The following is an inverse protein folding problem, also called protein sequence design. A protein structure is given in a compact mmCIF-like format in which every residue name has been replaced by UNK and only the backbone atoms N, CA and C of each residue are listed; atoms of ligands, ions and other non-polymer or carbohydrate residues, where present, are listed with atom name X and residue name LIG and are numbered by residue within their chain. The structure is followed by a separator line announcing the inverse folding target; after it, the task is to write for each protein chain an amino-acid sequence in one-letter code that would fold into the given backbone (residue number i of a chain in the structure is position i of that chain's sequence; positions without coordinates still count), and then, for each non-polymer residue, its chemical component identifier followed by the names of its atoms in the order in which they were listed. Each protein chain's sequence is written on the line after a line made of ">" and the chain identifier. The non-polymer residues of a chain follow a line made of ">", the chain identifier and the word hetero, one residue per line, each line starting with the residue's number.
data_IF_230864628055
#
_entry.id   IF_230864628055
#
_cell.length_a   1.000
_cell.length_b   1.000
_cell.length_c   1.000
_cell.angle_alpha   90.00
_cell.angle_beta   90.00
_cell.angle_gamma   90.00
#
_symmetry.space_group_name_H-M   'P 1'
#
loop_
_entity.id
_entity.type
_entity.pdbx_description
1 polymer ?
#
# COMPACT_ATOMS: atom_id res chain seq x y z
N UNK A 1 -59.22 29.70 66.94
CA UNK A 1 -59.35 28.98 65.68
C UNK A 1 -58.56 29.96 64.46
N UNK A 2 -58.13 29.57 64.14
CA UNK A 2 -57.54 30.05 62.92
C UNK A 2 -56.18 29.48 62.17
N UNK A 3 -56.98 28.72 61.24
CA UNK A 3 -55.66 27.82 60.43
C UNK A 3 -54.56 29.33 60.05
N UNK A 4 -53.74 28.16 59.94
CA UNK A 4 -52.43 28.64 59.08
C UNK A 4 -52.08 27.80 57.71
N UNK A 5 -52.21 27.98 56.52
CA UNK A 5 -52.10 27.09 55.65
C UNK A 5 -50.62 27.66 55.15
N UNK A 6 -50.02 26.61 55.24
CA UNK A 6 -48.55 26.45 54.74
C UNK A 6 -47.95 26.37 53.54
N UNK A 7 -47.69 27.58 52.64
CA UNK A 7 -47.24 27.10 50.90
C UNK A 7 -45.85 26.75 51.44
N UNK A 8 -45.91 25.53 50.20
CA UNK A 8 -44.95 24.62 49.71
C UNK A 8 -44.08 24.89 48.88
N UNK A 9 -43.00 25.81 48.61
CA UNK A 9 -42.03 26.19 47.76
C UNK A 9 -41.19 24.79 46.94
N UNK A 10 -41.61 24.90 45.56
CA UNK A 10 -41.32 23.87 45.13
C UNK A 10 -39.40 24.47 44.84
N UNK A 11 -38.49 23.24 44.80
CA UNK A 11 -37.46 23.71 44.69
C UNK A 11 -36.78 23.00 43.69
N UNK A 12 -36.94 23.96 42.83
CA UNK A 12 -36.47 23.40 41.11
C UNK A 12 -34.72 23.10 41.05
N UNK A 13 -34.55 21.59 41.12
CA UNK A 13 -32.85 21.12 40.63
C UNK A 13 -33.09 21.08 39.57
N UNK A 14 -31.91 22.04 38.80
CA UNK A 14 -31.03 22.17 37.69
C UNK A 14 -30.32 21.27 37.68
N UNK A 15 -30.86 20.39 36.94
CA UNK A 15 -29.85 19.14 36.57
C UNK A 15 -28.98 19.12 35.53
N UNK A 16 -27.45 19.76 35.70
CA UNK A 16 -26.19 19.95 35.21
C UNK A 16 -26.03 18.69 34.21
N UNK A 17 -26.36 18.18 33.01
CA UNK A 17 -26.00 17.36 32.21
C UNK A 17 -24.75 17.44 31.69
N UNK A 18 -23.53 16.52 32.70
CA UNK A 18 -22.40 16.87 31.79
C UNK A 18 -22.41 15.64 30.39
N UNK A 19 -22.25 16.12 29.53
CA UNK A 19 -21.63 15.56 28.27
C UNK A 19 -20.73 15.19 28.11
N UNK A 20 -20.52 13.61 28.85
CA UNK A 20 -19.01 12.81 28.00
C UNK A 20 -19.48 12.50 26.90
N UNK A 21 -18.24 13.40 25.95
CA UNK A 21 -17.83 13.06 24.83
C UNK A 21 -16.55 11.44 24.79
N UNK A 22 -17.31 10.78 25.04
CA UNK A 22 -16.95 9.73 25.06
C UNK A 22 -16.16 9.86 23.07
N UNK A 23 -14.74 9.60 23.17
CA UNK A 23 -13.99 9.01 22.13
C UNK A 23 -14.14 7.65 21.78
N UNK A 24 -14.95 7.13 21.14
CA UNK A 24 -15.07 6.01 20.79
C UNK A 24 -13.90 5.42 19.68
N UNK A 25 -12.93 4.28 19.97
CA UNK A 25 -11.78 3.99 19.33
C UNK A 25 -12.62 3.83 17.60
N UNK A 26 -12.10 4.15 16.65
CA UNK A 26 -12.42 4.01 15.40
C UNK A 26 -11.78 2.19 15.30
N UNK A 27 -12.51 1.59 15.61
CA UNK A 27 -12.24 0.17 14.86
C UNK A 27 -12.02 -0.17 13.78
N UNK A 28 -10.61 -0.21 13.30
CA UNK A 28 -10.60 0.01 11.62
C UNK A 28 -10.70 -2.15 11.47
N UNK A 29 -12.25 -2.10 10.89
CA UNK A 29 -12.58 -3.48 10.13
C UNK A 29 -11.93 -4.06 9.16
N UNK A 30 -10.78 -4.57 9.22
CA UNK A 30 -10.53 -4.94 7.98
C UNK A 30 -11.05 -6.22 7.22
N UNK A 31 -12.12 -6.14 5.92
CA UNK A 31 -12.89 -6.95 5.72
C UNK A 31 -12.05 -8.17 5.02
N UNK A 32 -12.14 -9.48 5.63
CA UNK A 32 -11.52 -10.69 5.10
C UNK A 32 -12.57 -11.02 4.20
N UNK A 33 -11.80 -11.02 2.64
CA UNK A 33 -12.59 -11.98 1.32
C UNK A 33 -13.43 -11.11 0.29
N UNK A 34 -13.00 -10.85 -0.27
CA UNK A 34 -13.97 -10.60 -1.62
C UNK A 34 -14.93 -9.80 -1.57
N UNK A 35 -14.17 -8.29 -2.56
CA UNK A 35 -15.01 -7.58 -3.25
C UNK A 35 -15.23 -5.66 -2.24
N UNK A 36 -14.21 -6.14 -0.89
CA UNK A 36 -14.93 -5.34 0.00
C UNK A 36 -14.06 -3.88 -0.30
N UNK A 37 -14.75 -2.17 -0.02
CA UNK A 37 -13.93 -1.28 -0.27
C UNK A 37 -13.19 -1.60 1.02
N UNK A 38 -11.64 -0.86 0.53
CA UNK A 38 -10.91 -0.96 1.58
C UNK A 38 -10.29 0.86 1.76
N UNK A 39 -10.28 0.76 2.60
CA UNK A 39 -9.52 2.53 3.30
C UNK A 39 -8.09 2.78 2.76
N UNK A 40 -7.54 3.35 1.81
CA UNK A 40 -6.35 3.86 1.86
C UNK A 40 -6.33 5.11 2.22
N UNK A 41 -5.47 5.24 2.95
CA UNK A 41 -4.90 6.77 3.98
C UNK A 41 -4.69 8.27 2.31
N UNK A 42 -5.16 9.00 2.92
CA UNK A 42 -5.24 10.00 1.57
C UNK A 42 -3.53 9.99 1.00
N UNK A 43 -2.41 10.19 1.93
CA UNK A 43 -1.32 10.25 1.84
C UNK A 43 -0.41 9.31 1.30
N UNK A 44 -1.31 8.29 0.84
CA UNK A 44 -0.55 7.30 0.43
C UNK A 44 -1.09 6.70 -1.21
N UNK A 45 -2.55 7.46 -1.46
CA UNK A 45 -2.86 7.92 -2.55
C UNK A 45 -2.46 7.89 -4.15
N UNK A 46 -2.38 7.91 -4.91
CA UNK A 46 -1.99 8.58 -6.59
C UNK A 46 -1.68 9.96 -6.34
N UNK A 47 -0.70 10.49 -6.50
CA UNK A 47 -0.76 11.89 -6.59
C UNK A 47 0.46 12.42 -7.30
N UNK A 48 0.16 13.76 -8.23
CA UNK A 48 1.54 14.21 -8.60
C UNK A 48 1.98 15.32 -7.36
N UNK A 49 3.56 15.39 -7.21
CA UNK A 49 4.36 16.04 -6.22
C UNK A 49 5.33 16.54 -6.74
N UNK A 50 5.68 17.63 -6.25
CA UNK A 50 6.95 18.55 -6.45
C UNK A 50 7.77 17.38 -6.56
N UNK A 51 9.14 17.18 -7.25
CA UNK A 51 10.35 16.56 -6.94
C UNK A 51 11.47 17.19 -7.39
N UNK A 52 12.48 16.76 -6.31
CA UNK A 52 13.92 17.58 -6.50
C UNK A 52 15.11 16.85 -6.53
N UNK A 53 14.79 15.61 -6.77
CA UNK A 53 15.54 13.94 -6.83
C UNK A 53 16.38 14.62 -8.62
N UNK A 54 17.49 14.02 -8.76
CA UNK A 54 18.18 14.09 -9.95
C UNK A 54 17.81 13.09 -11.07
N UNK A 55 17.30 12.32 -10.81
CA UNK A 55 16.61 11.46 -11.66
C UNK A 55 16.15 12.18 -13.04
N UNK A 56 16.75 11.35 -13.94
CA UNK A 56 16.16 12.00 -15.16
C UNK A 56 14.94 11.43 -15.87
N UNK A 57 14.07 12.56 -16.34
CA UNK A 57 12.41 12.27 -16.40
C UNK A 57 12.05 11.34 -17.11
N UNK A 58 10.99 10.30 -17.04
CA UNK A 58 10.59 8.82 -17.04
C UNK A 58 11.17 7.48 -16.11
N UNK A 59 11.71 8.15 -15.54
CA UNK A 59 12.99 7.40 -14.39
C UNK A 59 11.87 6.89 -12.95
N UNK A 60 12.23 5.76 -12.98
CA UNK A 60 11.28 5.25 -11.38
C UNK A 60 12.21 5.73 -10.36
N UNK A 61 11.59 6.01 -8.95
CA UNK A 61 12.50 6.01 -7.77
C UNK A 61 11.43 5.60 -6.66
N UNK A 62 12.47 4.45 -5.62
CA UNK A 62 11.42 3.91 -5.17
C UNK A 62 12.38 3.99 -3.81
N UNK A 63 11.59 4.62 -2.80
CA UNK A 63 12.26 4.99 -1.74
C UNK A 63 11.50 4.10 -0.50
N UNK A 64 12.32 3.29 -0.44
CA UNK A 64 11.69 2.41 0.45
C UNK A 64 11.41 2.52 2.12
N UNK A 65 11.99 3.44 2.64
CA UNK A 65 12.04 4.16 4.10
C UNK A 65 10.95 4.77 4.26
N UNK A 66 10.81 5.79 2.98
CA UNK A 66 9.51 6.62 3.09
C UNK A 66 7.96 5.73 2.62
N UNK A 67 8.27 4.22 1.91
CA UNK A 67 6.92 3.97 1.36
C UNK A 67 6.45 4.12 0.07
N UNK A 68 7.04 5.16 -0.46
CA UNK A 68 6.54 5.63 -1.71
C UNK A 68 7.67 5.64 -3.20
N UNK A 69 7.28 5.15 -4.12
CA UNK A 69 7.49 5.18 -5.56
C UNK A 69 7.37 6.44 -6.54
N UNK A 70 8.26 7.24 -7.11
CA UNK A 70 8.16 8.14 -8.10
C UNK A 70 8.18 8.06 -9.13
N UNK A 71 7.52 8.21 -9.90
CA UNK A 71 7.76 8.09 -11.88
C UNK A 71 8.19 9.76 -12.00
N UNK A 72 9.41 9.90 -12.06
CA UNK A 72 9.85 11.29 -12.35
C UNK A 72 8.80 12.29 -13.67
N UNK A 73 8.99 13.00 -13.71
CA UNK A 73 8.29 13.80 -14.77
C UNK A 73 9.03 14.83 -15.35
N UNK A 74 9.13 15.43 -16.42
CA UNK A 74 10.18 16.53 -17.25
C UNK A 74 10.06 17.91 -16.35
N UNK A 75 8.87 17.94 -15.68
CA UNK A 75 8.70 19.81 -14.99
C UNK A 75 9.08 19.95 -13.72
N UNK A 76 9.92 18.81 -13.38
CA UNK A 76 10.24 19.47 -11.65
C UNK A 76 9.13 18.40 -10.56
N UNK A 77 8.35 17.96 -11.27
CA UNK A 77 7.49 16.64 -10.81
C UNK A 77 7.44 15.53 -10.98
N UNK A 78 6.87 14.56 -10.11
CA UNK A 78 6.76 13.06 -10.32
C UNK A 78 5.28 12.77 -10.14
N UNK A 79 4.87 11.76 -10.41
CA UNK A 79 3.64 10.96 -10.07
C UNK A 79 4.12 10.04 -8.68
N UNK A 80 3.71 10.00 -7.44
CA UNK A 80 3.71 9.69 -6.12
C UNK A 80 2.84 8.41 -6.52
N UNK A 81 3.33 7.37 -5.43
CA UNK A 81 2.19 6.07 -5.53
C UNK A 81 2.94 5.43 -4.06
N UNK A 82 1.87 5.34 -3.31
CA UNK A 82 1.98 4.89 -2.24
C UNK A 82 2.03 3.24 -2.05
N UNK A 83 3.14 2.51 -1.58
CA UNK A 83 4.18 1.38 -1.51
C UNK A 83 4.32 0.58 -0.21
N UNK A 84 3.44 -0.85 -0.44
CA UNK A 84 4.02 -1.53 0.32
C UNK A 84 5.52 -2.54 -0.05
N UNK A 85 6.19 -2.54 0.93
CA UNK A 85 7.84 -3.00 0.62
C UNK A 85 8.43 -4.09 1.47
N UNK A 86 9.26 -4.88 1.19
CA UNK A 86 9.82 -6.00 1.83
C UNK A 86 10.17 -5.92 3.51
N UNK A 87 10.06 -6.61 4.23
CA UNK A 87 10.52 -6.68 5.45
C UNK A 87 12.35 -6.08 5.43
N UNK A 88 12.92 -5.69 6.42
CA UNK A 88 14.18 -5.36 6.81
C UNK A 88 15.02 -6.73 6.15
N UNK A 89 16.01 -6.22 5.47
CA UNK A 89 16.92 -7.21 4.86
C UNK A 89 16.66 -7.84 3.79
N UNK A 90 15.33 -7.81 3.52
CA UNK A 90 14.86 -8.55 2.10
C UNK A 90 14.17 -7.12 0.83
N UNK A 91 15.36 -6.25 1.40
CA UNK A 91 14.70 -5.19 -0.23
C UNK A 91 15.90 -4.81 -1.22
N UNK A 92 15.97 -4.61 -2.57
CA UNK A 92 16.40 -4.71 -3.25
C UNK A 92 17.34 -3.41 -3.31
N UNK A 93 18.75 -3.16 -3.47
CA UNK A 93 19.41 -1.75 -3.41
C UNK A 93 19.68 -1.31 -4.60
N UNK A 94 20.19 0.20 -5.12
CA UNK A 94 20.74 0.36 -6.34
C UNK A 94 19.87 0.62 -7.73
N UNK A 95 20.75 0.71 -8.53
CA UNK A 95 20.36 0.73 -10.05
C UNK A 95 19.25 -0.28 -10.59
N UNK A 96 18.93 -0.31 -11.01
CA UNK A 96 17.87 -1.62 -12.21
C UNK A 96 17.26 -1.21 -13.44
N UNK A 97 16.99 -1.64 -13.95
CA UNK A 97 15.91 -1.91 -14.93
C UNK A 97 14.37 -2.00 -15.11
N UNK A 98 13.62 -1.81 -15.91
CA UNK A 98 12.24 -2.73 -16.20
C UNK A 98 12.64 -3.58 -17.63
N UNK A 99 13.20 -4.72 -16.87
CA UNK A 99 13.44 -5.61 -17.98
C UNK A 99 12.64 -6.41 -19.07
N UNK A 100 11.47 -6.55 -18.05
CA UNK A 100 10.17 -7.31 -18.64
C UNK A 100 9.13 -6.50 -17.95
N UNK A 101 8.06 -6.51 -18.77
CA UNK A 101 6.38 -6.52 -17.97
C UNK A 101 5.36 -7.72 -18.71
N UNK A 102 4.72 -7.66 -17.24
CA UNK A 102 3.41 -8.61 -17.91
C UNK A 102 2.27 -8.50 -17.23
N UNK A 103 1.08 -8.54 -17.72
CA UNK A 103 -0.06 -8.81 -17.25
C UNK A 103 -0.45 -9.86 -16.78
N UNK A 104 -1.24 -9.87 -15.89
CA UNK A 104 -2.26 -10.96 -14.72
C UNK A 104 -0.64 -11.91 -15.01
N UNK A 105 0.11 -11.70 -14.48
CA UNK A 105 1.52 -12.64 -14.16
C UNK A 105 0.56 -13.66 -13.34
N UNK A 106 1.16 -14.94 -13.55
CA UNK A 106 1.69 -16.00 -12.67
C UNK A 106 2.68 -16.12 -11.42
N UNK A 107 2.17 -16.52 -10.28
CA UNK A 107 2.93 -16.62 -9.38
C UNK A 107 3.52 -18.10 -8.73
N UNK A 108 4.66 -17.97 -8.00
CA UNK A 108 5.34 -19.77 -7.82
C UNK A 108 5.86 -18.76 -6.52
N UNK A 109 5.77 -19.70 -5.39
CA UNK A 109 7.05 -18.97 -4.35
C UNK A 109 8.13 -19.40 -4.36
N UNK A 110 9.39 -18.92 -4.26
CA UNK A 110 10.30 -19.42 -4.31
C UNK A 110 10.96 -20.29 -3.09
N UNK A 111 11.87 -21.14 -2.99
CA UNK A 111 12.32 -21.77 -2.14
C UNK A 111 12.50 -21.40 -1.02
N UNK A 112 13.21 -20.35 -0.77
CA UNK A 112 13.33 -19.41 0.27
C UNK A 112 12.18 -18.51 0.88
N UNK A 113 11.17 -18.45 0.08
CA UNK A 113 9.98 -17.91 0.75
C UNK A 113 9.07 -18.77 1.37
N UNK A 114 9.08 -20.47 0.91
CA UNK A 114 8.60 -21.19 1.58
C UNK A 114 9.13 -21.86 2.52
N UNK A 115 10.55 -21.29 2.72
CA UNK A 115 11.74 -22.04 4.09
C UNK A 115 11.24 -20.90 4.99
N UNK A 116 11.00 -19.79 4.64
CA UNK A 116 10.76 -18.43 5.79
C UNK A 116 9.46 -18.76 6.19
N UNK A 117 8.29 -18.92 5.06
CA UNK A 117 7.01 -19.10 5.53
C UNK A 117 6.02 -20.43 5.06
N UNK A 118 6.53 -21.79 5.78
CA UNK A 118 6.64 -23.45 5.38
C UNK A 118 4.95 -23.31 4.64
N UNK A 119 3.25 -22.23 4.93
CA UNK A 119 2.32 -22.54 4.59
C UNK A 119 2.52 -22.21 2.99
N UNK A 120 3.17 -20.92 2.59
CA UNK A 120 3.29 -21.21 0.79
C UNK A 120 4.05 -22.63 0.39
N UNK A 121 4.21 -23.62 0.65
CA UNK A 121 4.42 -25.38 -0.17
C UNK A 121 2.93 -25.26 -0.58
N UNK A 122 1.92 -25.07 -0.03
CA UNK A 122 0.50 -25.39 -1.01
C UNK A 122 0.54 -24.82 -2.29
N UNK A 123 1.25 -23.55 -2.31
CA UNK A 123 1.72 -22.76 -3.82
C UNK A 123 2.51 -23.20 -5.07
N UNK A 124 3.74 -24.56 -4.18
CA UNK A 124 4.17 -24.77 -5.09
C UNK A 124 4.24 -24.90 -6.12
N UNK A 125 3.44 -25.39 -6.34
CA UNK A 125 2.59 -25.67 -8.04
C UNK A 125 2.57 -24.23 -9.20
N UNK A 126 2.58 -22.91 -8.23
CA UNK A 126 2.06 -21.80 -9.03
C UNK A 126 0.41 -21.46 -8.78
N UNK A 127 0.16 -20.12 -8.82
CA UNK A 127 -0.76 -19.61 -9.09
C UNK A 127 -1.47 -18.91 -10.21
N UNK A 128 -1.79 -19.38 -11.01
CA UNK A 128 -2.60 -18.48 -12.40
C UNK A 128 -2.87 -16.97 -11.98
N UNK A 129 -2.50 -16.45 -12.83
CA UNK A 129 -2.70 -15.28 -13.13
C UNK A 129 -4.40 -14.39 -12.68
N UNK A 130 -4.81 -14.32 -12.20
CA UNK A 130 -5.76 -13.87 -11.82
C UNK A 130 -6.23 -12.56 -10.32
N UNK A 131 -7.28 -12.33 -10.15
CA UNK A 131 -7.73 -12.01 -9.17
C UNK A 131 -7.31 -12.20 -7.30
N UNK A 132 -7.29 -13.61 -6.90
CA UNK A 132 -6.81 -13.63 -6.46
C UNK A 132 -5.09 -13.79 -5.90
N UNK A 133 -4.34 -13.58 -7.35
CA UNK A 133 -2.89 -14.04 -7.42
C UNK A 133 -2.21 -12.79 -6.80
N UNK A 134 -1.64 -13.06 -5.54
CA UNK A 134 -0.83 -12.27 -5.14
C UNK A 134 0.04 -11.19 -5.76
N UNK A 135 0.34 -11.26 -7.25
CA UNK A 135 1.50 -10.58 -7.87
C UNK A 135 -0.45 -9.28 -8.21
N UNK A 136 -0.96 -9.47 -8.52
CA UNK A 136 -2.31 -8.17 -8.81
C UNK A 136 -1.97 -8.57 -10.48
N UNK A 137 -2.79 -7.53 -11.00
CA UNK A 137 -3.06 -7.38 -12.20
C UNK A 137 -2.06 -6.85 -13.03
N UNK A 138 -0.85 -6.39 -12.90
CA UNK A 138 0.24 -5.94 -13.58
C UNK A 138 1.43 -6.62 -12.72
N UNK A 139 2.39 -6.59 -13.23
CA UNK A 139 3.99 -6.84 -12.96
C UNK A 139 5.06 -6.54 -13.99
N UNK A 140 6.09 -5.19 -13.54
CA UNK A 140 7.12 -4.96 -13.93
C UNK A 140 7.88 -5.41 -13.10
N UNK A 141 8.81 -6.22 -14.02
CA UNK A 141 10.26 -7.30 -13.46
C UNK A 141 11.47 -5.88 -13.53
N UNK A 142 12.17 -6.48 -12.23
CA UNK A 142 13.47 -5.44 -12.12
C UNK A 142 14.61 -6.20 -13.06
N UNK A 143 15.52 -5.64 -13.47
CA UNK A 143 16.50 -6.32 -13.84
C UNK A 143 17.83 -5.49 -13.64
N UNK A 144 19.22 -6.22 -12.83
CA UNK A 144 20.45 -5.40 -12.32
C UNK A 144 21.63 -5.99 -13.72
N UNK A 145 22.44 -5.39 -14.46
CA UNK A 145 23.11 -6.26 -15.14
C UNK A 145 22.85 -6.91 -15.85
N UNK A 146 21.63 -6.74 -16.64
CA UNK A 146 21.02 -7.41 -17.76
C UNK A 146 20.18 -8.85 -16.95
N UNK A 147 20.23 -9.33 -15.62
CA UNK A 147 20.04 -10.26 -15.29
C UNK A 147 18.64 -9.79 -14.12
N UNK A 148 17.54 -10.84 -14.47
CA UNK A 148 16.65 -10.72 -13.15
C UNK A 148 16.47 -11.13 -11.72
N UNK A 149 16.12 -9.77 -11.15
CA UNK A 149 16.67 -9.98 -9.82
C UNK A 149 15.86 -10.32 -9.12
N UNK A 150 15.04 -11.54 -9.36
CA UNK A 150 13.68 -11.64 -8.61
C UNK A 150 12.62 -10.38 -7.98
N UNK A 151 13.01 -9.68 -8.35
CA UNK A 151 12.14 -8.44 -7.45
C UNK A 151 11.21 -8.28 -8.86
N UNK A 152 10.21 -7.05 -7.86
CA UNK A 152 9.45 -7.10 -9.28
C UNK A 152 8.60 -5.41 -8.33
N UNK A 153 8.08 -4.94 -9.12
CA UNK A 153 6.85 -3.61 -8.92
C UNK A 153 5.32 -4.32 -9.37
N UNK A 154 4.65 -4.63 -8.84
CA UNK A 154 3.64 -5.56 -8.73
C UNK A 154 2.39 -4.63 -8.12
N UNK A 155 0.93 -4.98 -8.51
CA UNK A 155 -0.31 -5.19 -7.55
C UNK A 155 -0.02 -5.98 -6.79
N UNK A 156 -1.50 -6.16 -6.09
CA UNK A 156 -1.92 -7.01 -4.28
C UNK A 156 -3.12 -7.31 -4.75
N UNK A 157 -3.61 -8.73 -4.15
CA UNK A 157 -5.04 -9.16 -3.87
C UNK A 157 -5.04 -8.38 -2.22
N UNK A 158 -3.76 -7.90 -1.95
CA UNK A 158 -3.96 -7.26 -0.72
C UNK A 158 -4.04 -6.00 -0.39
N UNK A 159 -4.68 -5.09 -0.85
CA UNK A 159 -4.62 -3.70 -1.07
C UNK A 159 -4.49 -2.24 0.65
N UNK A 160 -4.92 -3.45 1.48
CA UNK A 160 -5.42 -2.81 2.62
C UNK A 160 -4.01 -2.62 3.33
N UNK A 161 -2.64 -3.53 2.69
CA UNK A 161 -1.28 -3.52 3.03
C UNK A 161 -0.46 -2.77 2.47
N UNK A 162 -0.59 -1.89 1.79
CA UNK A 162 -0.06 -0.56 1.23
C UNK A 162 0.37 0.38 2.53
N UNK A 163 1.49 0.95 2.64
CA UNK A 163 2.35 1.66 3.26
C UNK A 163 3.08 0.37 4.46
N UNK A 164 2.64 -0.30 4.26
CA UNK A 164 3.69 -1.11 5.42
C UNK A 164 4.59 -1.91 4.88
N UNK A 165 5.41 -2.23 5.73
CA UNK A 165 6.80 -3.48 5.01
C UNK A 165 6.57 -4.43 5.44
N UNK A 166 5.79 -5.52 4.81
CA UNK A 166 5.30 -6.64 4.99
C UNK A 166 5.62 -7.90 3.95
N UNK A 167 6.46 -7.35 2.68
CA UNK A 167 6.67 -8.43 1.52
C UNK A 167 7.80 -8.70 1.84
N UNK A 168 8.27 -10.06 0.83
CA UNK A 168 9.57 -10.86 0.59
C UNK A 168 10.25 -10.23 0.14
N UNK A 169 10.29 -8.86 -0.13
CA UNK A 169 11.16 -7.86 -1.23
C UNK A 169 10.60 -6.90 -2.07
N UNK A 170 9.47 -7.57 -2.64
CA UNK A 170 9.00 -7.27 -4.01
C UNK A 170 8.16 -5.85 -3.65
N UNK A 171 7.94 -5.05 -4.44
CA UNK A 171 7.35 -3.40 -4.38
C UNK A 171 5.77 -3.69 -4.70
N UNK A 172 4.99 -3.30 -3.73
CA UNK A 172 3.36 -3.83 -4.03
C UNK A 172 2.74 -2.43 -4.15
N UNK A 173 1.93 -2.19 -5.08
CA UNK A 173 0.65 -1.00 -5.18
C UNK A 173 -0.50 -2.00 -4.85
N UNK A 174 -1.38 -0.38 -5.22
CA UNK A 174 -2.96 -0.99 -5.36
C UNK A 174 -2.88 -1.66 -6.87
N UNK A 175 -3.79 -2.63 -7.52
CA UNK A 175 -3.91 -3.01 -8.60
C UNK A 175 -4.50 -1.60 -9.39
N UNK A 176 -5.28 -0.89 -9.06
CA UNK A 176 -5.36 0.65 -10.23
C UNK A 176 -4.22 1.36 -10.30
N UNK A 177 -3.32 1.38 -9.20
CA UNK A 177 -1.85 2.48 -9.13
C UNK A 177 -0.68 1.47 -10.28
N UNK A 178 -0.79 0.17 -10.24
CA UNK A 178 -0.06 -0.46 -10.77
C UNK A 178 -0.24 -0.89 -12.44
N UNK A 179 -1.60 -0.48 -12.70
CA UNK A 179 -1.74 -0.44 -14.46
C UNK A 179 -1.63 0.60 -14.61
N UNK A 180 -2.05 2.11 -14.12
CA UNK A 180 -1.81 3.03 -14.61
C UNK A 180 0.00 3.08 -14.44
N UNK A 181 0.74 2.95 -13.86
CA UNK A 181 2.16 2.89 -13.92
C UNK A 181 2.56 1.83 -14.85
N UNK A 182 2.18 0.74 -15.29
CA UNK A 182 1.97 0.05 -16.32
C UNK A 182 2.43 0.78 -17.39
N UNK A 183 1.06 1.10 -17.92
CA UNK A 183 0.72 1.82 -19.11
C UNK A 183 2.08 3.52 -19.41
N UNK A 184 1.98 3.68 -18.46
CA UNK A 184 3.32 4.91 -18.32
C UNK A 184 4.68 4.31 -18.40
N UNK A 185 5.02 3.27 -18.23
CA UNK A 185 6.91 2.54 -18.10
C UNK A 185 6.94 1.55 -18.94
N UNK A 186 7.51 2.10 -20.06
CA UNK A 186 8.26 1.19 -20.87
C UNK A 186 9.27 0.44 -20.68
N UNK A 187 9.49 -1.19 -21.33
CA UNK A 187 10.62 -1.90 -21.05
C UNK A 187 12.50 -0.84 -21.41
N UNK A 188 13.01 -1.00 -19.80
CA UNK A 188 14.72 -0.32 -20.27
C UNK A 188 14.09 0.65 -19.71
N UNK A 189 13.26 1.16 -18.67
CA UNK A 189 12.75 2.62 -18.12
C UNK A 189 13.91 1.87 -16.70
N UNK A 190 14.60 3.36 -16.45
CA UNK A 190 15.32 3.15 -15.52
C UNK A 190 14.63 3.18 -14.08
N UNK A 191 15.52 2.50 -12.91
CA UNK A 191 14.96 2.83 -11.43
C UNK A 191 16.15 2.65 -10.72
N UNK A 192 15.69 3.78 -9.70
CA UNK A 192 16.62 3.72 -8.19
C UNK A 192 15.99 3.51 -7.25
N UNK A 193 16.38 2.35 -6.31
CA UNK A 193 15.74 1.51 -5.22
C UNK A 193 16.84 2.55 -4.19
N UNK A 194 15.87 3.10 -3.56
CA UNK A 194 16.93 3.92 -2.09
C UNK A 194 16.06 3.45 -0.38
#
# INVERSE_FOLDING_TARGET
>A
MNDVKIARRGLLMSGLALMATGCAPISFAYPVGGGGSYYLEPRLRRQRVAYTGGEAPGSLVINTDERYLYAVEGDGSAMRYGIAVGQEGLTLKGRAEVGRKQEWPSWTPTASMIQRKPRLAQYAGGVPGGPENPLGSRALYLYQNGKDTLFRVHGTNEPWLIGQAVSNGCIRLTNEDVEYLYDATPVGTPVLII
#
